data_IF_267035188607
#
_entry.id   IF_267035188607
#
_cell.length_a   1.000
_cell.length_b   1.000
_cell.length_c   1.000
_cell.angle_alpha   90.00
_cell.angle_beta   90.00
_cell.angle_gamma   90.00
#
_symmetry.space_group_name_H-M   'P 1'
#
loop_
_entity.id
_entity.type
_entity.pdbx_description
1 polymer ?
#
# COMPACT_ATOMS: atom_id res chain seq x y z
N UNK A 1 13.37 12.71 -7.40
CA UNK A 1 12.20 12.69 -8.68
C UNK A 1 10.98 11.65 -7.80
N UNK A 2 9.51 11.81 -8.01
CA UNK A 2 8.99 10.97 -7.14
C UNK A 2 8.45 9.90 -8.23
N UNK A 3 8.86 8.97 -8.49
CA UNK A 3 8.82 7.96 -9.47
C UNK A 3 7.86 6.36 -9.53
N UNK A 4 7.55 6.41 -10.20
CA UNK A 4 5.80 5.90 -10.29
C UNK A 4 5.87 4.56 -10.31
N UNK A 5 6.60 4.37 -9.12
CA UNK A 5 7.10 3.17 -8.40
C UNK A 5 5.72 1.65 -8.00
N UNK A 6 4.47 2.08 -8.11
CA UNK A 6 3.57 1.82 -7.62
C UNK A 6 2.34 2.13 -7.99
N UNK A 7 1.24 1.43 -8.63
CA UNK A 7 -0.18 2.01 -9.13
C UNK A 7 -1.07 0.99 -7.75
N UNK A 8 -2.01 1.98 -8.05
CA UNK A 8 -3.51 1.46 -7.24
C UNK A 8 -4.20 1.38 -8.07
N UNK A 9 -5.08 0.04 -8.06
CA UNK A 9 -5.95 -0.30 -8.77
C UNK A 9 -7.24 -1.16 -7.90
N UNK A 10 -8.47 -0.82 -8.68
CA UNK A 10 -9.63 -0.77 -7.75
C UNK A 10 -9.39 -2.39 -8.16
N UNK A 11 -10.09 -3.07 -7.27
CA UNK A 11 -10.53 -4.59 -7.38
C UNK A 11 -12.15 -4.60 -7.64
N UNK A 12 -12.02 -4.43 -9.01
CA UNK A 12 -13.31 -4.74 -9.43
C UNK A 12 -14.00 -5.85 -9.98
N UNK A 13 -13.55 -6.89 -10.23
CA UNK A 13 -13.39 -8.30 -10.29
C UNK A 13 -13.32 -9.43 -9.68
N UNK A 14 -13.91 -10.41 -9.30
CA UNK A 14 -13.24 -11.57 -8.60
C UNK A 14 -12.09 -11.94 -8.25
N UNK A 15 -11.60 -12.12 -9.46
CA UNK A 15 -9.99 -12.47 -9.43
C UNK A 15 -8.94 -11.29 -8.55
N UNK A 16 -9.34 -9.89 -8.86
CA UNK A 16 -8.79 -9.22 -8.46
C UNK A 16 -8.99 -9.30 -6.64
N UNK A 17 -10.77 -8.82 -6.03
CA UNK A 17 -11.03 -9.32 -4.34
C UNK A 17 -10.58 -10.33 -4.36
N UNK A 18 -9.76 -11.40 -4.86
CA UNK A 18 -8.85 -12.71 -4.01
C UNK A 18 -7.65 -12.32 -4.06
N UNK A 19 -7.27 -11.46 -5.10
CA UNK A 19 -5.65 -11.06 -4.81
C UNK A 19 -5.95 -9.57 -3.34
N UNK A 20 -7.17 -9.17 -3.14
CA UNK A 20 -7.27 -8.23 -2.02
C UNK A 20 -7.52 -9.28 -0.33
N UNK A 21 -7.86 -10.23 -1.32
CA UNK A 21 -8.34 -11.16 0.32
C UNK A 21 -7.18 -11.84 0.68
N UNK A 22 -6.10 -12.46 -0.29
CA UNK A 22 -4.50 -12.75 -0.04
C UNK A 22 -3.78 -12.34 0.45
N UNK A 23 -3.76 -10.64 0.18
CA UNK A 23 -2.95 -9.80 0.69
C UNK A 23 -3.32 -9.69 2.07
N UNK A 24 -4.48 -9.46 2.57
CA UNK A 24 -5.27 -9.23 3.71
C UNK A 24 -5.04 -10.75 4.59
N UNK A 25 -5.08 -11.66 3.78
CA UNK A 25 -5.21 -12.94 5.30
C UNK A 25 -3.06 -12.94 5.08
N UNK A 26 -2.28 -13.07 4.60
CA UNK A 26 -0.85 -12.50 4.82
C UNK A 26 -0.75 -11.66 5.89
N UNK A 27 -1.08 -10.38 5.78
CA UNK A 27 -1.18 -9.58 6.74
C UNK A 27 -1.32 -9.89 7.77
N UNK A 28 -2.77 -9.73 8.08
CA UNK A 28 -3.91 -10.03 9.44
C UNK A 28 -3.84 -11.32 9.63
N UNK A 29 -3.61 -12.34 9.65
CA UNK A 29 -3.66 -13.83 10.20
C UNK A 29 -2.14 -14.56 10.25
N UNK A 30 -1.01 -14.14 9.35
CA UNK A 30 0.36 -14.76 9.17
C UNK A 30 0.88 -13.43 9.71
N UNK A 31 1.62 -12.13 9.19
CA UNK A 31 2.01 -11.50 9.95
C UNK A 31 1.55 -10.72 11.17
N UNK A 32 0.56 -10.35 11.19
CA UNK A 32 0.30 -9.75 12.92
C UNK A 32 -0.80 -10.46 14.04
N UNK A 33 -1.12 -11.57 13.20
CA UNK A 33 -2.02 -12.53 14.44
C UNK A 33 -3.07 -11.84 14.42
N UNK A 34 -3.86 -11.02 14.10
CA UNK A 34 -5.40 -10.66 14.53
C UNK A 34 -6.27 -11.57 14.23
N UNK A 35 -6.51 -12.10 13.15
CA UNK A 35 -7.15 -13.05 12.95
C UNK A 35 -6.54 -14.56 12.98
N UNK A 36 -7.46 -15.90 12.96
CA UNK A 36 -7.09 -16.83 13.69
C UNK A 36 -6.76 -17.69 11.55
N UNK A 37 -6.11 -18.09 11.63
CA UNK A 37 -5.45 -18.55 10.57
C UNK A 37 -6.74 -20.03 9.57
N UNK A 38 -7.02 -20.59 11.16
CA UNK A 38 -7.48 -21.60 10.65
C UNK A 38 -9.28 -21.30 10.26
N UNK A 39 -9.68 -20.35 10.20
CA UNK A 39 -10.90 -19.66 9.82
C UNK A 39 -10.81 -19.56 8.04
N UNK A 40 -9.89 -19.56 7.54
CA UNK A 40 -9.27 -19.31 6.11
C UNK A 40 -8.69 -19.81 5.86
N UNK A 41 -9.13 -21.54 5.20
CA UNK A 41 -8.17 -22.65 4.94
C UNK A 41 -7.92 -22.08 3.42
N UNK A 42 -8.33 -21.22 2.71
CA UNK A 42 -7.94 -21.09 1.47
C UNK A 42 -7.36 -19.67 1.55
N UNK A 43 -6.72 -19.40 2.65
CA UNK A 43 -5.52 -18.54 2.82
C UNK A 43 -5.94 -17.33 2.04
N UNK A 44 -7.21 -16.92 2.14
CA UNK A 44 -7.92 -15.72 1.76
C UNK A 44 -8.75 -15.29 3.06
N UNK A 45 -8.95 -13.86 4.00
CA UNK A 45 -9.56 -12.96 4.65
C UNK A 45 -10.55 -12.61 4.44
N UNK A 46 -11.72 -13.01 4.23
CA UNK A 46 -12.71 -12.11 4.23
C UNK A 46 -13.85 -11.92 5.49
N UNK A 47 -14.72 -11.15 5.52
CA UNK A 47 -16.06 -10.71 6.27
C UNK A 47 -17.06 -10.33 5.63
N UNK A 48 -17.99 -9.87 6.57
CA UNK A 48 -19.51 -9.81 5.99
C UNK A 48 -19.35 -8.66 5.68
N UNK A 49 -18.52 -7.54 5.63
CA UNK A 49 -18.34 -6.14 5.12
C UNK A 49 -18.27 -6.21 3.39
N UNK A 50 -17.72 -7.31 3.19
CA UNK A 50 -16.73 -7.00 2.14
C UNK A 50 -17.55 -7.48 0.60
N UNK A 51 -18.85 -7.62 1.16
CA UNK A 51 -20.22 -7.26 0.05
C UNK A 51 -20.60 -5.49 -0.06
N UNK A 52 -20.31 -5.17 0.60
CA UNK A 52 -20.32 -3.43 0.39
C UNK A 52 -19.42 -2.84 0.79
N UNK A 53 -18.37 -3.38 -0.04
CA UNK A 53 -17.17 -2.46 0.14
C UNK A 53 -16.69 -2.35 -1.09
N UNK A 54 -15.59 -1.42 -1.65
CA UNK A 54 -14.80 -1.10 -2.53
C UNK A 54 -13.57 -1.34 -2.05
N UNK A 55 -12.74 -2.09 -3.02
CA UNK A 55 -11.38 -2.94 -2.58
C UNK A 55 -10.49 -2.46 -3.48
N UNK A 56 -9.25 -1.93 -2.59
CA UNK A 56 -7.92 -1.22 -3.68
C UNK A 56 -7.02 -2.29 -3.44
N UNK A 57 -6.36 -2.68 -4.52
CA UNK A 57 -4.64 -3.40 -4.32
C UNK A 57 -4.02 -2.24 -5.14
N UNK A 58 -2.49 -2.38 -4.48
CA UNK A 58 -1.05 -1.76 -5.33
C UNK A 58 -0.37 -2.87 -5.61
N UNK A 59 -0.48 -2.52 -6.22
CA UNK A 59 1.03 -3.28 -7.19
C UNK A 59 2.45 -2.39 -7.90
N UNK A 60 3.74 -2.77 -7.13
CA UNK A 60 4.82 -2.23 -7.23
C UNK A 60 4.91 -2.77 -9.38
N UNK A 61 5.22 -1.46 -9.65
CA UNK A 61 5.29 -1.50 -11.31
C UNK A 61 6.64 -2.66 -11.98
N UNK A 62 7.88 -1.81 -11.07
CA UNK A 62 9.07 -2.88 -11.64
C UNK A 62 9.00 -4.17 -11.69
N UNK A 63 7.99 -4.78 -10.63
CA UNK A 63 8.34 -5.82 -10.55
C UNK A 63 7.13 -6.59 -10.92
N UNK A 64 5.71 -6.15 -10.94
CA UNK A 64 4.57 -6.57 -10.85
C UNK A 64 3.94 -7.23 -10.18
N UNK A 65 4.70 -6.97 -8.97
CA UNK A 65 4.26 -7.39 -7.47
C UNK A 65 3.15 -6.83 -7.03
N UNK A 66 2.04 -7.53 -6.34
CA UNK A 66 1.00 -7.28 -5.29
C UNK A 66 1.52 -7.02 -3.82
N UNK A 67 1.67 -5.82 -3.36
CA UNK A 67 2.15 -5.60 -2.24
C UNK A 67 1.33 -4.62 -1.09
N UNK A 68 0.46 -4.12 -1.26
CA UNK A 68 -0.63 -3.51 -0.57
C UNK A 68 -1.98 -3.48 -0.89
N UNK A 69 -3.17 -3.64 0.25
CA UNK A 69 -4.67 -3.65 0.14
C UNK A 69 -5.06 -2.81 1.19
N UNK A 70 -6.26 -2.19 0.34
CA UNK A 70 -6.90 -1.19 1.43
C UNK A 70 -8.51 -1.34 1.26
N UNK A 71 -9.61 -1.37 2.15
CA UNK A 71 -11.11 -1.15 1.52
C UNK A 71 -11.45 0.01 2.29
N UNK A 72 -12.77 0.25 1.40
CA UNK A 72 -13.82 1.34 1.40
C UNK A 72 -15.10 0.68 1.81
N UNK A 73 -15.47 0.62 3.09
CA UNK A 73 -17.46 0.34 3.38
C UNK A 73 -17.91 1.17 2.89
N UNK A 74 -18.57 1.01 2.04
CA UNK A 74 -19.78 2.37 1.46
C UNK A 74 -20.65 2.44 1.85
N UNK A 75 -21.59 3.42 1.71
CA UNK A 75 -22.72 3.85 3.15
C UNK A 75 -23.89 2.82 2.84
N UNK A 76 -23.99 2.08 1.60
CA UNK A 76 -24.78 0.69 1.44
C UNK A 76 -24.74 -0.42 2.55
N UNK A 77 -23.72 -0.27 2.70
CA UNK A 77 -23.40 -1.08 4.10
C UNK A 77 -24.31 -1.23 5.47
N UNK A 78 -25.41 -2.22 5.89
CA UNK A 78 -26.60 -2.03 6.83
C UNK A 78 -25.89 -1.13 8.14
N UNK A 79 -24.43 -1.47 8.45
CA UNK A 79 -23.63 -0.93 9.81
C UNK A 79 -22.11 -1.13 9.37
N UNK A 80 -21.27 -0.46 9.71
CA UNK A 80 -19.90 0.42 9.58
C UNK A 80 -19.28 -0.97 10.65
N UNK A 81 -18.13 -1.13 10.28
CA UNK A 81 -17.69 -1.90 11.31
C UNK A 81 -16.99 -1.32 12.65
N UNK A 82 -16.53 -0.08 12.62
CA UNK A 82 -16.30 1.01 13.61
C UNK A 82 -17.82 1.19 14.39
N UNK A 83 -18.84 1.29 13.76
CA UNK A 83 -20.30 1.01 14.56
C UNK A 83 -20.46 -0.25 15.53
N UNK A 84 -20.36 -1.32 14.96
CA UNK A 84 -20.69 -2.27 16.05
C UNK A 84 -19.44 -2.78 16.49
N UNK A 85 -18.64 -1.97 17.40
CA UNK A 85 -17.47 -1.86 18.53
C UNK A 85 -18.28 -1.09 19.53
N UNK A 86 -19.17 0.13 19.00
CA UNK A 86 -20.18 0.86 20.24
C UNK A 86 -19.02 2.00 20.50
N UNK A 87 -17.54 2.11 19.83
CA UNK A 87 -16.80 3.38 20.60
C UNK A 87 -17.14 4.46 20.15
N UNK A 88 -17.96 4.68 18.75
CA UNK A 88 -18.39 6.04 18.51
C UNK A 88 -19.06 6.81 19.82
N UNK A 89 -18.51 8.21 20.40
CA UNK A 89 -19.55 9.22 21.02
C UNK A 89 -19.71 10.48 20.83
N UNK A 90 -19.03 10.94 20.11
CA UNK A 90 -18.79 12.20 19.29
C UNK A 90 -20.16 12.98 18.71
N UNK A 91 -21.46 13.76 18.76
CA UNK A 91 -22.26 14.39 18.25
C UNK A 91 -22.03 14.72 16.94
N UNK A 92 -20.64 14.62 16.53
CA UNK A 92 -19.89 15.13 15.19
C UNK A 92 -19.97 13.58 14.16
N UNK A 93 -19.60 12.83 15.42
CA UNK A 93 -20.22 11.29 14.25
C UNK A 93 -20.82 11.26 13.99
N UNK A 94 -22.63 11.86 14.45
CA UNK A 94 -24.18 11.64 13.94
C UNK A 94 -24.49 12.24 13.12
N UNK A 95 -23.53 13.63 13.14
CA UNK A 95 -24.41 14.45 12.52
C UNK A 95 -24.54 14.97 10.84
N UNK A 96 -23.71 14.00 10.19
CA UNK A 96 -23.89 13.29 8.97
C UNK A 96 -24.74 12.37 8.00
N UNK A 97 -25.40 12.73 7.36
CA UNK A 97 -26.32 11.64 6.18
C UNK A 97 -25.31 10.60 6.15
N UNK A 98 -25.57 9.14 6.05
CA UNK A 98 -24.94 8.14 6.11
C UNK A 98 -24.66 8.08 4.56
N UNK A 99 -25.22 8.36 3.84
CA UNK A 99 -24.81 8.35 2.24
C UNK A 99 -23.38 9.09 2.00
N UNK A 100 -23.00 10.51 2.66
CA UNK A 100 -21.91 11.32 2.83
C UNK A 100 -20.65 10.11 3.77
N UNK A 101 -21.00 8.92 4.30
CA UNK A 101 -20.01 8.61 5.25
C UNK A 101 -19.51 7.26 4.54
N UNK A 102 -18.19 6.93 4.32
CA UNK A 102 -17.84 5.57 4.07
C UNK A 102 -17.02 5.04 5.45
N UNK A 103 -16.47 3.81 5.40
CA UNK A 103 -15.38 3.50 6.48
C UNK A 103 -14.18 2.78 5.84
N UNK A 104 -12.82 3.58 5.96
CA UNK A 104 -11.69 3.01 5.49
C UNK A 104 -11.31 2.03 6.72
N UNK A 105 -11.00 0.97 6.09
CA UNK A 105 -10.80 -0.40 6.94
C UNK A 105 -9.54 -1.40 6.57
N UNK A 106 -9.03 -2.44 6.96
CA UNK A 106 -8.03 -3.25 6.42
C UNK A 106 -6.51 -2.58 5.31
N UNK A 107 -6.10 -1.35 5.65
CA UNK A 107 -5.03 -0.69 5.28
C UNK A 107 -3.74 -1.53 5.76
N UNK A 108 -3.24 -2.07 4.78
CA UNK A 108 -2.02 -3.60 5.00
C UNK A 108 -1.01 -3.40 3.89
N UNK A 109 -0.04 -3.26 4.14
CA UNK A 109 1.12 -3.56 3.58
C UNK A 109 2.14 -4.93 3.91
N UNK A 110 2.21 -5.69 2.81
CA UNK A 110 3.17 -6.85 3.20
C UNK A 110 4.64 -6.60 3.29
N UNK A 111 5.29 -6.92 4.69
CA UNK A 111 6.24 -6.67 4.82
C UNK A 111 7.76 -7.67 4.76
N UNK A 112 6.88 -9.14 4.59
CA UNK A 112 7.92 -10.36 4.51
C UNK A 112 8.60 -10.17 3.00
N UNK A 113 9.81 -10.76 3.55
CA UNK A 113 10.44 -10.58 1.47
C UNK A 113 10.20 -11.30 0.73
N UNK A 114 9.49 -12.54 1.33
CA UNK A 114 8.91 -14.06 0.68
C UNK A 114 7.85 -14.52 1.12
N UNK A 115 6.48 -13.45 0.73
CA UNK A 115 5.18 -14.11 1.61
C UNK A 115 5.06 -15.59 0.95
N UNK A 116 5.29 -15.58 0.08
CA UNK A 116 4.63 -17.12 -0.01
C UNK A 116 5.20 -18.62 0.56
N UNK A 117 6.04 -17.94 1.43
CA UNK A 117 6.99 -18.61 2.16
C UNK A 117 6.57 -19.56 3.37
N UNK A 118 5.44 -18.22 3.75
CA UNK A 118 4.80 -18.35 4.71
C UNK A 118 3.24 -18.35 4.67
N UNK A 119 2.70 -17.87 3.38
CA UNK A 119 1.03 -18.04 3.46
C UNK A 119 1.64 -19.24 1.46
N UNK A 120 1.28 -20.68 1.77
CA UNK A 120 1.32 -21.05 0.31
C UNK A 120 0.53 -21.07 -0.74
N UNK A 121 -0.76 -20.06 -0.32
CA UNK A 121 -1.86 -19.79 -1.20
C UNK A 121 -0.99 -18.23 -1.72
N UNK A 122 0.29 -17.98 -1.79
CA UNK A 122 0.66 -16.92 -2.47
C UNK A 122 1.59 -18.14 -3.56
N UNK A 123 2.06 -16.70 -4.45
CA UNK A 123 3.30 -17.42 -5.73
C UNK A 123 3.92 -15.87 -5.53
N UNK A 124 4.76 -16.09 -6.72
CA UNK A 124 5.62 -14.78 -7.15
C UNK A 124 5.12 -13.42 -7.32
N UNK A 125 3.85 -13.25 -7.53
CA UNK A 125 2.93 -11.95 -7.91
C UNK A 125 3.05 -11.33 -6.98
N UNK A 126 3.42 -11.79 -5.21
CA UNK A 126 3.22 -11.09 -4.08
C UNK A 126 4.23 -11.03 -3.70
N UNK A 127 4.46 -9.75 -3.32
CA UNK A 127 5.76 -9.04 -3.17
C UNK A 127 5.85 -8.35 -1.67
N UNK A 128 6.93 -7.95 -0.73
CA UNK A 128 6.76 -6.68 -0.14
C UNK A 128 7.00 -5.17 -0.42
N UNK A 129 6.61 -4.21 0.62
CA UNK A 129 6.99 -2.73 0.20
C UNK A 129 8.31 -2.85 0.64
N UNK A 130 9.60 -2.35 -0.22
CA UNK A 130 11.06 -2.23 0.30
C UNK A 130 10.53 -0.88 1.59
N UNK A 131 11.92 -1.19 2.18
CA UNK A 131 11.29 0.01 3.55
C UNK A 131 11.23 1.50 3.04
N UNK A 132 11.80 1.56 1.78
CA UNK A 132 11.75 3.35 1.61
C UNK A 132 9.91 3.57 0.85
N UNK A 133 8.87 2.16 0.42
CA UNK A 133 8.09 2.15 -0.45
C UNK A 133 6.57 2.81 0.53
N UNK A 134 6.97 2.41 1.54
CA UNK A 134 5.72 2.45 2.51
C UNK A 134 5.05 3.56 2.63
N UNK A 135 5.34 4.72 2.46
CA UNK A 135 4.98 6.00 2.31
C UNK A 135 4.30 6.25 0.70
N UNK A 136 4.77 5.94 0.13
CA UNK A 136 4.39 6.62 -1.60
C UNK A 136 3.16 5.69 -1.69
N UNK A 137 3.07 4.25 -0.99
CA UNK A 137 1.73 3.40 -0.77
C UNK A 137 0.79 3.65 -0.26
N UNK A 138 1.13 4.19 0.85
CA UNK A 138 0.06 4.95 1.92
C UNK A 138 -0.42 6.17 1.62
N UNK A 139 0.31 6.68 0.37
CA UNK A 139 0.07 8.37 -0.09
C UNK A 139 -0.68 7.97 -1.55
N UNK A 140 -0.56 7.16 -2.36
CA UNK A 140 -1.11 6.41 -3.58
C UNK A 140 -2.68 5.56 -2.74
N UNK A 141 -2.71 5.39 -1.70
CA UNK A 141 -3.94 4.68 -1.29
C UNK A 141 -4.80 5.59 -0.43
N UNK A 142 -4.09 6.36 0.11
CA UNK A 142 -5.18 7.81 0.31
C UNK A 142 -5.91 9.01 -1.16
N UNK A 143 -4.85 9.06 -1.93
CA UNK A 143 -5.16 10.14 -2.83
C UNK A 143 -6.30 8.75 -3.87
N UNK A 144 -6.23 7.30 -3.77
CA UNK A 144 -6.87 6.66 -4.43
C UNK A 144 -8.80 6.80 -3.49
N UNK A 145 -8.72 6.83 -2.19
CA UNK A 145 -9.74 6.85 -1.88
C UNK A 145 -10.54 8.00 -1.78
N UNK A 146 -9.75 9.27 -1.55
CA UNK A 146 -10.42 10.84 -1.44
C UNK A 146 -10.75 10.98 -3.16
N UNK A 147 -10.25 10.30 -4.08
CA UNK A 147 -10.73 10.50 -5.34
C UNK A 147 -12.16 9.56 -5.88
N UNK A 148 -12.13 8.31 -5.94
CA UNK A 148 -13.24 7.57 -5.48
C UNK A 148 -14.43 8.20 -4.13
N UNK A 149 -14.05 8.22 -2.81
CA UNK A 149 -14.92 9.07 -2.22
C UNK A 149 -15.89 10.34 -2.52
N UNK A 150 -14.80 11.10 -3.21
CA UNK A 150 -15.73 12.29 -4.20
C UNK A 150 -16.26 12.12 -5.00
N UNK A 151 -16.16 10.99 -5.95
CA UNK A 151 -17.15 10.40 -6.88
C UNK A 151 -18.12 9.90 -6.61
N UNK A 152 -18.43 9.20 -4.82
CA UNK A 152 -19.44 8.40 -5.10
C UNK A 152 -20.39 9.92 -3.78
N UNK A 153 -19.94 11.03 -3.94
CA UNK A 153 -20.54 12.28 -3.20
C UNK A 153 -20.30 11.83 -1.85
N UNK A 154 -19.46 10.97 -1.19
CA UNK A 154 -18.88 10.57 0.02
C UNK A 154 -18.00 11.89 0.51
N UNK A 155 -18.34 12.45 1.68
CA UNK A 155 -17.38 13.49 2.15
C UNK A 155 -16.85 13.35 3.28
N UNK A 156 -16.94 12.11 4.37
CA UNK A 156 -16.40 11.58 5.40
C UNK A 156 -15.78 10.10 5.51
N UNK A 157 -14.86 10.30 5.69
CA UNK A 157 -14.22 8.68 6.15
C UNK A 157 -14.39 8.28 8.14
N UNK A 158 -14.78 7.48 7.77
CA UNK A 158 -14.72 7.07 9.53
C UNK A 158 -13.27 5.88 9.33
N UNK A 159 -12.20 5.92 10.52
CA UNK A 159 -11.63 5.40 10.85
C UNK A 159 -11.19 4.57 12.37
N UNK A 160 -10.69 3.78 12.53
CA UNK A 160 -10.48 3.24 13.06
C UNK A 160 -9.15 2.26 13.67
N UNK A 161 -7.97 2.97 14.22
CA UNK A 161 -6.72 3.16 14.36
C UNK A 161 -6.04 2.87 15.24
N UNK A 162 -4.78 2.96 15.09
CA UNK A 162 -3.47 3.04 16.03
C UNK A 162 -3.10 4.51 16.57
N UNK A 163 -2.33 4.94 17.60
CA UNK A 163 -2.46 6.06 17.84
C UNK A 163 -1.25 6.10 17.15
N UNK A 164 -0.13 5.40 16.45
CA UNK A 164 1.06 5.95 15.93
C UNK A 164 0.77 6.18 14.52
N UNK A 165 -0.19 5.37 14.02
CA UNK A 165 -0.57 5.42 12.18
C UNK A 165 -1.80 6.84 12.42
N UNK A 166 -2.51 7.02 13.31
CA UNK A 166 -2.69 8.60 13.48
C UNK A 166 -2.15 9.82 13.15
N UNK A 167 -0.82 9.67 13.97
CA UNK A 167 0.52 10.78 13.81
C UNK A 167 1.14 10.26 13.04
N UNK A 168 1.06 9.62 11.53
CA UNK A 168 1.88 9.18 10.49
C UNK A 168 0.68 9.81 9.34
N UNK A 169 -0.42 9.50 9.45
CA UNK A 169 -1.56 10.12 8.36
C UNK A 169 -1.88 11.35 8.54
N UNK A 170 -1.72 12.36 9.54
CA UNK A 170 -1.22 13.91 10.25
C UNK A 170 0.02 14.49 9.98
N UNK A 171 0.70 13.53 9.75
CA UNK A 171 2.41 14.39 9.11
C UNK A 171 2.46 14.50 7.39
N UNK A 172 1.17 13.38 6.89
CA UNK A 172 1.24 13.11 5.70
C UNK A 172 -0.04 14.17 5.12
N UNK A 173 -0.18 15.08 6.11
CA UNK A 173 -1.47 15.88 5.97
C UNK A 173 -2.81 15.71 5.89
N UNK A 174 -3.13 14.62 6.44
CA UNK A 174 -4.80 14.09 6.57
C UNK A 174 -5.37 14.83 7.57
N UNK A 175 -6.43 15.17 7.91
CA UNK A 175 -7.10 15.80 8.68
C UNK A 175 -8.16 14.48 9.46
N UNK A 176 -7.63 14.64 10.94
CA UNK A 176 -8.01 13.70 11.42
C UNK A 176 -8.54 14.60 12.57
N UNK A 177 -10.20 14.40 13.16
CA UNK A 177 -10.83 14.34 14.50
C UNK A 177 -11.19 13.50 15.41
N UNK A 178 -10.61 13.33 16.02
CA UNK A 178 -11.40 12.08 17.18
C UNK A 178 -12.68 11.73 17.46
N UNK A 179 -13.49 10.92 17.38
CA UNK A 179 -14.81 11.16 17.13
C UNK A 179 -15.49 9.69 18.42
N UNK A 180 -14.62 9.60 19.18
CA UNK A 180 -14.97 8.37 20.11
C UNK A 180 -13.80 7.77 21.25
N UNK A 181 -14.23 6.67 21.98
CA UNK A 181 -13.63 6.72 23.16
C UNK A 181 -12.56 5.48 22.34
N UNK A 182 -10.92 5.53 23.04
CA UNK A 182 -10.52 4.54 22.90
C UNK A 182 -10.61 3.03 23.25
N UNK A 183 -10.14 2.03 22.38
CA UNK A 183 -10.73 0.67 22.53
C UNK A 183 -9.61 -0.29 22.34
N UNK A 184 -9.73 -1.23 22.88
CA UNK A 184 -8.90 -2.76 22.57
C UNK A 184 -9.14 -3.31 21.51
N UNK A 185 -9.13 -3.47 20.47
CA UNK A 185 -9.51 -3.86 19.63
C UNK A 185 -8.28 -4.41 18.47
N UNK A 186 -7.74 -5.46 18.68
CA UNK A 186 -6.34 -5.96 17.98
C UNK A 186 -4.90 -4.71 18.60
N UNK A 187 -5.08 -4.79 19.81
CA UNK A 187 -4.59 -3.66 20.38
C UNK A 187 -5.57 -2.24 20.53
N UNK A 188 -4.79 -1.46 21.01
CA UNK A 188 -5.26 0.21 21.46
C UNK A 188 -5.54 0.79 20.12
N UNK A 189 -6.79 0.74 19.91
CA UNK A 189 -7.40 1.54 18.57
C UNK A 189 -8.18 2.42 19.23
N UNK A 190 -8.58 3.93 18.47
CA UNK A 190 -9.33 5.36 18.40
C UNK A 190 -9.40 5.33 17.08
N UNK A 191 -11.15 5.81 17.40
CA UNK A 191 -11.67 6.20 15.95
C UNK A 191 -11.91 7.65 15.80
N UNK A 192 -11.37 7.83 14.36
CA UNK A 192 -11.33 8.86 13.79
C UNK A 192 -12.67 9.21 12.76
N UNK A 193 -13.05 10.17 12.66
CA UNK A 193 -13.19 10.78 11.15
C UNK A 193 -12.33 11.81 10.38
N UNK A 194 -12.48 11.85 9.47
CA UNK A 194 -11.47 12.41 8.39
C UNK A 194 -12.59 13.38 6.92
N UNK A 195 -12.54 14.14 7.22
CA UNK A 195 -13.56 15.28 6.41
C UNK A 195 -12.44 14.80 5.32
N UNK A 196 -12.84 14.72 3.91
CA UNK A 196 -12.22 14.17 2.46
C UNK A 196 -11.98 15.62 1.88
N UNK A 197 -12.57 16.57 1.87
CA UNK A 197 -12.61 18.02 1.41
C UNK A 197 -11.62 18.69 2.11
N UNK A 198 -11.73 18.93 3.14
CA UNK A 198 -10.82 19.66 4.04
C UNK A 198 -9.52 18.66 3.70
N UNK A 199 -9.45 17.37 3.87
CA UNK A 199 -7.81 17.00 4.16
C UNK A 199 -7.24 16.86 2.31
N UNK A 200 -8.24 16.37 1.34
CA UNK A 200 -7.51 17.02 0.40
C UNK A 200 -7.15 18.14 0.10
N UNK A 201 -7.96 19.76 0.58
CA UNK A 201 -7.18 20.94 0.60
C UNK A 201 -5.91 20.92 1.24
N UNK A 202 -5.67 20.08 2.41
CA UNK A 202 -4.53 19.84 3.28
C UNK A 202 -3.12 19.68 2.08
N UNK A 203 -3.69 18.36 1.80
CA UNK A 203 -2.77 17.59 1.10
C UNK A 203 -2.16 18.51 0.05
N UNK A 204 -2.84 18.77 -0.80
CA UNK A 204 -2.64 19.86 -2.29
C UNK A 204 -1.80 21.10 -1.26
N UNK A 205 -2.22 21.83 -0.17
CA UNK A 205 -1.28 22.93 0.27
C UNK A 205 -0.03 22.41 0.73
N UNK A 206 0.25 21.42 1.17
CA UNK A 206 1.55 20.76 1.58
C UNK A 206 2.55 20.09 1.14
N UNK A 207 2.08 19.26 0.02
CA UNK A 207 2.88 18.64 -0.91
C UNK A 207 2.59 19.05 -2.61
N UNK A 208 3.67 19.61 -2.78
CA UNK A 208 3.74 19.41 -4.65
C UNK A 208 3.43 17.91 -5.52
N UNK A 209 3.90 17.12 -4.25
CA UNK A 209 3.48 15.63 -5.06
C UNK A 209 1.80 15.36 -4.97
N UNK A 210 1.14 16.20 -4.11
CA UNK A 210 0.01 16.23 -4.14
C UNK A 210 -0.58 16.80 -5.08
N UNK A 211 -0.49 17.89 -5.14
CA UNK A 211 -0.49 18.95 -6.15
C UNK A 211 -0.73 17.75 -8.10
N UNK A 212 0.42 16.91 -7.84
CA UNK A 212 0.93 16.48 -9.00
C UNK A 212 -0.42 15.45 -9.39
N UNK A 213 -0.70 14.42 -7.83
CA UNK A 213 -1.64 13.57 -7.87
C UNK A 213 -2.96 14.03 -8.08
N UNK A 214 -3.60 15.05 -7.43
CA UNK A 214 -4.53 15.60 -7.61
C UNK A 214 -4.78 16.44 -8.96
N UNK A 215 -3.92 16.62 -9.41
CA UNK A 215 -3.56 17.24 -11.19
C UNK A 215 -3.97 16.11 -12.50
N UNK A 216 -4.07 14.85 -11.77
CA UNK A 216 -4.35 13.65 -12.45
C UNK A 216 -5.32 12.71 -12.06
N UNK A 217 -5.99 13.31 -11.59
CA UNK A 217 -7.19 12.80 -10.99
C UNK A 217 -7.80 11.32 -11.49
N UNK A 218 -7.67 11.33 -12.68
CA UNK A 218 -7.55 10.28 -13.71
C UNK A 218 -6.75 9.17 -13.46
N UNK A 219 -5.58 9.31 -12.73
CA UNK A 219 -4.85 7.98 -12.45
C UNK A 219 -4.53 8.04 -11.51
N UNK A 220 -5.68 8.36 -10.29
CA UNK A 220 -5.67 7.89 -8.77
C UNK A 220 -5.58 6.39 -8.96
N UNK A 221 -6.51 5.77 -9.48
CA UNK A 221 -6.45 4.34 -9.65
C UNK A 221 -7.12 4.28 -10.90
N UNK A 222 -6.84 2.41 -11.29
CA UNK A 222 -7.86 2.27 -12.50
C UNK A 222 -8.50 0.71 -12.34
N UNK A 223 -9.40 0.62 -12.70
CA UNK A 223 -10.31 -0.90 -12.46
C UNK A 223 -9.58 -2.01 -13.23
N UNK A 224 -9.02 -2.72 -12.12
CA UNK A 224 -8.73 -4.26 -12.27
C UNK A 224 -9.17 -4.68 -14.04
N UNK A 225 -10.46 -4.59 -14.27
CA UNK A 225 -11.44 -5.22 -15.67
C UNK A 225 -10.51 -4.07 -16.79
N UNK A 226 -10.31 -2.78 -16.76
CA UNK A 226 -9.34 -2.10 -17.85
C UNK A 226 -8.17 -2.79 -18.07
N UNK A 227 -7.66 -3.27 -17.19
CA UNK A 227 -6.14 -3.93 -17.46
C UNK A 227 -6.17 -5.31 -17.67
N UNK A 228 -7.16 -6.01 -17.32
CA UNK A 228 -7.48 -7.64 -17.86
C UNK A 228 -7.79 -7.29 -19.40
N UNK A 229 -8.57 -6.54 -20.31
CA UNK A 229 -8.81 -6.19 -21.29
C UNK A 229 -7.56 -5.90 -22.70
N UNK A 230 -6.27 -5.75 -21.66
CA UNK A 230 -5.36 -5.20 -23.01
C UNK A 230 -4.26 -6.47 -22.63
N UNK A 231 -4.09 -7.35 -21.72
CA UNK A 231 -3.53 -8.41 -20.91
C UNK A 231 -4.25 -10.03 -21.74
N UNK A 232 -5.67 -9.85 -22.25
CA UNK A 232 -6.01 -10.82 -23.54
C UNK A 232 -5.62 -10.58 -25.07
N UNK A 233 -5.27 -8.89 -25.02
CA UNK A 233 -5.26 -8.92 -26.63
C UNK A 233 -3.60 -9.12 -26.38
N UNK A 234 -2.77 -9.43 -25.61
CA UNK A 234 -1.14 -10.01 -25.37
C UNK A 234 -1.17 -11.14 -26.10
N UNK A 235 -1.95 -11.82 -24.92
CA UNK A 235 -1.81 -13.37 -25.15
C UNK A 235 -2.47 -13.95 -26.41
N UNK A 236 -3.26 -13.14 -27.09
CA UNK A 236 -3.94 -13.79 -28.27
C UNK A 236 -3.12 -13.50 -30.04
N UNK A 237 -1.63 -12.77 -29.52
CA UNK A 237 -0.74 -12.86 -30.39
C UNK A 237 -0.15 -14.47 -30.61
N UNK A 238 -0.09 -14.97 -31.57
CA UNK A 238 0.77 -16.05 -32.02
C UNK A 238 2.13 -16.19 -31.21
N UNK A 239 3.00 -17.30 -30.76
CA UNK A 239 3.92 -17.47 -30.11
C UNK A 239 5.14 -17.33 -31.21
N UNK A 240 5.07 -16.74 -32.20
CA UNK A 240 6.18 -16.45 -33.03
C UNK A 240 6.25 -14.90 -33.33
N UNK A 241 6.24 -13.88 -32.77
CA UNK A 241 6.08 -12.12 -33.23
C UNK A 241 7.98 -11.94 -32.12
N UNK A 242 8.54 -12.54 -33.10
CA UNK A 242 10.27 -11.84 -32.58
C UNK A 242 10.47 -10.83 -32.53
N UNK A 243 10.59 -10.64 -30.76
CA UNK A 243 11.09 -9.33 -30.48
C UNK A 243 12.75 -8.74 -31.02
N UNK A 244 12.62 -7.50 -32.08
CA UNK A 244 13.83 -7.31 -32.47
C UNK A 244 14.68 -7.24 -31.41
N UNK A 245 16.16 -7.53 -31.29
CA UNK A 245 16.72 -7.55 -30.10
C UNK A 245 16.95 -5.92 -29.61
N UNK A 246 17.76 -5.94 -28.19
CA UNK A 246 17.86 -4.21 -27.92
C UNK A 246 19.10 -4.00 -28.33
N UNK A 247 18.98 -2.61 -28.65
CA UNK A 247 19.57 -1.78 -29.56
C UNK A 247 21.58 -1.92 -29.00
N UNK A 248 22.01 -2.84 -29.87
CA UNK A 248 23.66 -2.55 -29.57
C UNK A 248 24.32 -1.50 -28.97
N UNK A 249 24.35 -1.02 -27.78
CA UNK A 249 25.40 0.05 -27.77
C UNK A 249 26.14 -0.20 -26.66
N UNK A 250 27.22 -0.80 -26.96
CA UNK A 250 28.60 -0.34 -26.26
C UNK A 250 29.71 -1.71 -26.98
N UNK A 251 30.23 -1.40 -27.71
CA UNK A 251 31.83 -1.83 -28.15
C UNK A 251 32.95 -1.59 -27.73
N UNK A 252 33.00 -1.77 -26.44
CA UNK A 252 35.07 -2.32 -26.63
C UNK A 252 35.60 -0.91 -26.79
N UNK A 253 36.32 0.14 -26.01
CA UNK A 253 37.39 0.28 -25.69
C UNK A 253 38.85 -0.07 -24.52
N UNK A 254 39.52 -1.17 -24.71
CA UNK A 254 40.06 -1.90 -23.59
C UNK A 254 40.94 -0.85 -23.45
N UNK A 255 41.26 -0.10 -22.55
CA UNK A 255 42.50 0.95 -22.00
C UNK A 255 43.48 -0.17 -20.99
N UNK A 256 44.51 -0.41 -21.01
CA UNK A 256 45.04 -1.29 -19.70
C UNK A 256 45.47 -0.20 -18.52
N UNK A 257 44.63 -0.43 -17.50
CA UNK A 257 44.96 0.76 -16.52
C UNK A 257 46.26 -0.09 -15.83
N UNK A 258 47.42 0.23 -16.18
CA UNK A 258 48.67 0.30 -15.52
C UNK A 258 48.50 0.52 -14.06
N UNK A 259 48.65 -0.24 -12.76
CA UNK A 259 49.09 0.42 -11.41
C UNK A 259 50.23 1.59 -11.41
N UNK A 260 49.28 2.68 -10.74
CA UNK A 260 50.22 3.71 -9.65
C UNK A 260 50.24 3.36 -8.42
N UNK A 261 51.15 2.84 -7.93
CA UNK A 261 51.63 3.21 -6.60
C UNK A 261 51.58 4.53 -5.76
N UNK A 262 50.64 4.94 -5.14
CA UNK A 262 50.86 6.33 -4.47
C UNK A 262 50.21 6.00 -2.59
N UNK A 263 50.30 6.54 -1.43
CA UNK A 263 50.07 5.98 -0.47
C UNK A 263 48.99 6.73 0.37
N UNK A 264 47.96 6.12 0.70
CA UNK A 264 46.70 6.97 1.41
C UNK A 264 45.40 6.52 1.52
N UNK A 265 45.15 5.05 1.12
CA UNK A 265 43.53 4.44 0.78
C UNK A 265 43.59 3.54 1.71
N UNK A 266 43.01 3.91 2.66
CA UNK A 266 42.06 3.10 3.57
C UNK A 266 41.56 1.64 3.27
N UNK A 267 41.83 0.53 3.54
CA UNK A 267 41.03 -0.83 3.15
C UNK A 267 40.34 -1.24 4.63
N UNK A 268 39.10 -1.99 4.86
CA UNK A 268 38.27 -1.98 5.55
C UNK A 268 38.31 -3.64 5.49
N UNK A 269 39.39 -4.60 5.81
CA UNK A 269 39.50 -5.74 5.66
C UNK A 269 38.48 -6.43 6.78
N UNK A 270 37.08 -6.93 6.08
CA UNK A 270 36.41 -7.88 7.19
C UNK A 270 36.79 -9.34 7.42
N UNK A 271 37.68 -9.45 8.52
CA UNK A 271 38.21 -10.53 8.97
C UNK A 271 36.66 -11.46 9.42
N UNK A 272 36.39 -12.47 8.97
CA UNK A 272 35.13 -13.47 9.82
C UNK A 272 35.20 -13.70 10.54
N UNK A 273 35.71 -13.35 11.81
CA UNK A 273 35.53 -14.09 13.56
C UNK A 273 35.34 -12.92 14.37
N UNK A 274 33.66 -12.67 15.16
CA UNK A 274 33.36 -12.03 15.83
C UNK A 274 33.23 -10.26 16.30
N UNK A 275 32.68 -9.99 17.29
CA UNK A 275 31.88 -9.19 17.11
C UNK A 275 32.65 -7.83 17.96
N UNK A 276 32.62 -6.22 17.36
CA UNK A 276 32.80 -5.51 18.66
C UNK A 276 33.11 -4.04 17.02
N UNK A 277 33.75 -2.87 17.68
CA UNK A 277 33.36 -1.81 16.75
C UNK A 277 34.96 -1.96 16.29
N UNK A 278 35.12 -1.99 15.04
CA UNK A 278 36.14 -1.91 14.04
C UNK A 278 37.47 -0.39 14.44
N UNK A 279 38.21 -0.81 14.44
CA UNK A 279 39.54 0.10 15.15
C UNK A 279 40.29 0.49 13.84
N UNK A 280 40.32 1.70 13.00
CA UNK A 280 41.26 2.10 11.83
C UNK A 280 42.62 2.49 12.20
N UNK A 281 43.37 1.55 11.44
CA UNK A 281 45.04 1.99 11.83
C UNK A 281 45.76 1.93 10.09
N UNK A 282 46.40 3.17 10.41
CA UNK A 282 47.18 3.77 9.50
C UNK A 282 48.26 3.06 9.00
N UNK A 283 48.82 2.71 7.99
CA UNK A 283 49.91 1.93 7.01
C UNK A 283 50.63 3.03 6.51
N UNK A 284 51.80 3.44 6.80
CA UNK A 284 52.76 4.31 6.22
C UNK A 284 53.42 3.53 5.07
#
# INVERSE_FOLDING_TARGET
MFDHAYEVILADTEASRAIHRKIRYQVYCQERRFEDPAEFPNGEEYDVWDIHAAHFIVRHRATATWVAAVRLVLPDAFQFPVETLHCLSSEQAQCRPRRELAEVSRICIINAPAPWKMNRHLDYQFGHAGRSGEHDILLGMVNALIIYGLHRGIECFHLLISQSFARLLKRLGVILQQVGNTIDYHGLRIPYQADIRETSKSLVARSALFRGLFSRRELAYQSFSALDGVWQEFEMMPPSFDWPPAPETARRSEIPLSVPSHPGVWHMEAERSRPGPGVWRSVT
#
